data_IF_240453957921
#
_entry.id   IF_240453957921
#
_cell.length_a   1.000
_cell.length_b   1.000
_cell.length_c   1.000
_cell.angle_alpha   90.00
_cell.angle_beta   90.00
_cell.angle_gamma   90.00
#
_symmetry.space_group_name_H-M   'P 1'
#
loop_
_entity.id
_entity.type
_entity.pdbx_description
1 polymer ?
#
# COMPACT_ATOMS: atom_id res chain seq x y z
N UNK A 1 42.77 24.66 -25.16
CA UNK A 1 41.47 24.43 -25.09
C UNK A 1 41.39 22.59 -25.79
N UNK A 2 41.09 21.77 -24.48
CA UNK A 2 41.11 20.51 -25.21
C UNK A 2 40.93 19.84 -23.26
N UNK A 3 39.79 19.25 -23.08
CA UNK A 3 39.26 18.62 -22.38
C UNK A 3 37.69 19.22 -21.52
N UNK A 4 36.98 19.85 -22.41
CA UNK A 4 35.63 20.70 -21.90
C UNK A 4 34.39 19.71 -22.84
N UNK A 5 34.99 18.15 -23.37
CA UNK A 5 34.32 17.58 -24.51
C UNK A 5 34.05 16.39 -23.33
N UNK A 6 34.31 15.78 -22.36
CA UNK A 6 34.56 14.65 -21.64
C UNK A 6 33.63 14.60 -20.78
N UNK A 7 33.02 15.51 -19.99
CA UNK A 7 31.87 15.75 -18.95
C UNK A 7 30.45 15.88 -19.75
N UNK A 8 30.28 15.82 -21.48
CA UNK A 8 28.69 15.65 -21.64
C UNK A 8 28.38 14.63 -21.64
N UNK A 9 29.26 13.64 -21.97
CA UNK A 9 29.04 11.97 -22.38
C UNK A 9 28.59 11.08 -20.47
N UNK A 10 29.15 11.93 -19.56
CA UNK A 10 28.96 10.27 -18.62
C UNK A 10 27.52 11.15 -18.19
N UNK A 11 26.66 12.75 -18.15
CA UNK A 11 25.71 12.61 -17.92
C UNK A 11 24.51 12.03 -18.71
N UNK A 12 24.68 11.47 -20.06
CA UNK A 12 23.96 10.37 -20.78
C UNK A 12 23.85 9.07 -20.41
N UNK A 13 24.56 8.36 -19.50
CA UNK A 13 24.14 6.98 -19.03
C UNK A 13 24.08 7.06 -17.60
N UNK A 14 23.56 8.10 -16.71
CA UNK A 14 23.09 7.60 -15.81
C UNK A 14 21.91 6.82 -16.22
N UNK A 15 21.85 5.87 -15.48
CA UNK A 15 20.87 5.22 -15.31
C UNK A 15 19.48 5.94 -14.91
N UNK A 16 18.43 6.41 -15.30
CA UNK A 16 17.28 6.70 -15.09
C UNK A 16 16.72 5.22 -13.84
N UNK A 17 17.04 5.72 -12.50
CA UNK A 17 16.62 5.13 -11.44
C UNK A 17 15.17 5.71 -11.31
N UNK A 18 14.22 5.49 -12.11
CA UNK A 18 12.83 5.78 -12.20
C UNK A 18 12.63 4.89 -10.64
N UNK A 19 12.37 4.82 -9.46
CA UNK A 19 12.15 3.84 -8.82
C UNK A 19 10.76 3.86 -9.85
N UNK A 20 10.13 2.40 -10.48
CA UNK A 20 9.20 2.30 -10.72
C UNK A 20 8.23 1.79 -9.47
N UNK A 21 8.03 2.58 -8.97
CA UNK A 21 6.62 2.86 -8.21
C UNK A 21 5.65 2.70 -9.37
N UNK A 22 5.31 2.01 -10.02
CA UNK A 22 4.34 1.61 -11.05
C UNK A 22 3.04 2.20 -10.76
N UNK A 23 2.63 2.35 -9.50
CA UNK A 23 1.99 3.48 -9.25
C UNK A 23 2.17 3.87 -7.67
N UNK A 24 2.35 5.39 -8.00
CA UNK A 24 2.67 6.14 -7.65
C UNK A 24 1.67 6.82 -6.83
N UNK A 25 0.45 7.36 -7.41
CA UNK A 25 -0.32 7.97 -6.87
C UNK A 25 -1.69 8.14 -7.48
N UNK A 26 -2.37 9.09 -7.31
CA UNK A 26 -3.94 8.91 -7.81
C UNK A 26 -3.71 9.13 -9.47
N UNK A 27 -2.74 10.03 -9.93
CA UNK A 27 -2.73 10.03 -11.35
C UNK A 27 -2.70 8.35 -12.11
N UNK A 28 -1.84 7.90 -11.41
CA UNK A 28 -1.31 6.52 -11.88
C UNK A 28 -2.86 5.38 -11.85
N UNK A 29 -3.19 5.32 -10.55
CA UNK A 29 -4.39 4.79 -10.66
C UNK A 29 -5.54 5.01 -11.21
N UNK A 30 -6.11 6.42 -12.09
CA UNK A 30 -7.05 6.78 -12.50
C UNK A 30 -7.36 6.11 -13.64
N UNK A 31 -5.74 5.85 -14.36
CA UNK A 31 -5.64 5.38 -15.43
C UNK A 31 -6.11 3.62 -15.68
N UNK A 32 -6.34 3.17 -14.57
CA UNK A 32 -6.39 1.57 -14.50
C UNK A 32 -8.04 1.48 -14.61
N UNK A 33 -8.42 0.86 -15.59
CA UNK A 33 -9.85 0.17 -15.40
C UNK A 33 -10.46 -0.20 -13.89
N UNK A 34 -11.69 -0.46 -13.85
CA UNK A 34 -12.21 -1.05 -12.90
C UNK A 34 -11.64 -2.02 -12.20
N UNK A 35 -11.37 -2.91 -13.03
CA UNK A 35 -11.34 -4.68 -13.01
C UNK A 35 -9.35 -5.08 -12.63
N UNK A 36 -8.66 -3.78 -13.11
CA UNK A 36 -7.26 -3.80 -12.93
C UNK A 36 -7.46 -2.92 -11.62
N UNK A 37 -7.81 -2.16 -11.09
CA UNK A 37 -8.73 -1.48 -9.90
C UNK A 37 -8.42 -2.59 -8.71
N UNK A 38 -10.02 -3.44 -9.01
CA UNK A 38 -9.93 -4.48 -8.29
C UNK A 38 -8.57 -5.49 -8.16
N UNK A 39 -7.78 -6.20 -9.00
CA UNK A 39 -6.81 -6.86 -8.83
C UNK A 39 -5.67 -6.26 -8.73
N UNK A 40 -5.35 -4.97 -8.76
CA UNK A 40 -4.66 -4.68 -7.83
C UNK A 40 -4.37 -4.25 -6.86
N UNK A 41 -5.37 -3.84 -5.62
CA UNK A 41 -6.21 -3.70 -4.53
C UNK A 41 -6.20 -5.43 -3.98
N UNK A 42 -6.74 -6.03 -4.63
CA UNK A 42 -6.59 -7.75 -4.14
C UNK A 42 -5.10 -7.79 -3.75
N UNK A 43 -4.29 -7.92 -4.48
CA UNK A 43 -2.95 -7.79 -4.50
C UNK A 43 -2.29 -7.75 -3.45
N UNK A 44 -2.23 -6.07 -3.68
CA UNK A 44 -1.96 -5.28 -2.31
C UNK A 44 -2.30 -5.63 -1.02
N UNK A 45 -3.97 -5.98 -0.77
CA UNK A 45 -4.31 -6.99 0.17
C UNK A 45 -3.64 -8.64 0.50
N UNK A 46 -3.64 -9.13 0.02
CA UNK A 46 -3.00 -10.56 -0.10
C UNK A 46 -1.34 -10.31 0.29
N UNK A 47 -0.67 -9.87 -0.66
CA UNK A 47 1.03 -9.32 -0.12
C UNK A 47 1.41 -8.49 0.92
N UNK A 48 0.15 -7.66 1.52
CA UNK A 48 0.47 -6.81 2.91
C UNK A 48 0.09 -8.09 4.13
N UNK A 49 -0.31 -9.01 3.84
CA UNK A 49 -0.91 -10.37 4.97
C UNK A 49 0.23 -11.29 4.72
N UNK A 50 0.60 -11.52 3.57
CA UNK A 50 1.14 -13.15 3.65
C UNK A 50 2.92 -12.80 3.32
N UNK A 51 3.22 -11.69 3.32
CA UNK A 51 4.67 -11.35 3.35
C UNK A 51 4.99 -10.82 4.35
N UNK A 52 6.02 -11.69 4.72
CA UNK A 52 6.70 -11.32 5.58
C UNK A 52 8.11 -10.34 5.59
N UNK A 53 8.14 -9.42 6.08
CA UNK A 53 9.12 -7.99 6.48
C UNK A 53 10.03 -8.33 7.39
N UNK A 54 9.23 -8.93 7.89
CA UNK A 54 9.11 -9.22 10.10
C UNK A 54 8.47 -9.83 10.60
N UNK A 55 8.53 -10.83 11.51
CA UNK A 55 7.86 -12.03 12.17
C UNK A 55 7.86 -11.10 13.85
N UNK A 56 7.88 -10.22 14.04
CA UNK A 56 7.70 -9.63 15.53
C UNK A 56 5.94 -9.54 16.09
N UNK A 57 5.63 -9.49 17.58
CA UNK A 57 4.41 -10.16 18.07
C UNK A 57 3.49 -9.06 17.36
N UNK A 58 4.09 -7.45 17.29
CA UNK A 58 3.08 -6.66 16.80
C UNK A 58 2.88 -6.41 15.32
N UNK A 59 3.74 -6.98 14.60
CA UNK A 59 3.33 -7.10 13.40
C UNK A 59 2.40 -8.13 13.03
N UNK A 60 2.38 -8.91 13.49
CA UNK A 60 1.87 -10.23 13.81
C UNK A 60 0.21 -10.19 14.03
N UNK A 61 0.11 -9.18 14.97
CA UNK A 61 -0.91 -9.18 15.59
C UNK A 61 -1.67 -7.87 14.66
N UNK A 62 -1.00 -7.29 13.82
CA UNK A 62 -1.74 -5.86 12.88
C UNK A 62 -2.20 -7.28 11.38
N UNK A 63 -1.50 -8.30 11.03
CA UNK A 63 -2.08 -9.30 10.01
C UNK A 63 -2.96 -10.02 9.89
N UNK A 64 -2.67 -10.77 11.32
CA UNK A 64 -3.96 -11.25 12.11
C UNK A 64 -5.25 -10.86 12.16
N UNK A 65 -5.16 -9.45 12.68
CA UNK A 65 -6.29 -8.82 12.83
C UNK A 65 -7.31 -8.35 11.13
N UNK A 66 -6.03 -7.92 10.53
CA UNK A 66 -6.95 -7.56 9.30
C UNK A 66 -7.28 -9.15 8.43
N UNK A 67 -6.13 -9.86 8.45
CA UNK A 67 -7.00 -11.13 7.79
C UNK A 67 -8.44 -11.42 8.93
N UNK A 68 -8.77 -11.54 9.99
CA UNK A 68 -9.98 -12.35 10.71
C UNK A 68 -11.04 -10.94 10.39
N UNK A 69 -10.54 -10.20 10.21
CA UNK A 69 -11.64 -8.64 10.11
C UNK A 69 -12.03 -8.55 8.49
N UNK A 70 -11.50 -9.16 7.44
CA UNK A 70 -11.50 -9.20 6.25
C UNK A 70 -12.71 -10.66 6.17
N UNK A 71 -12.53 -11.63 6.77
CA UNK A 71 -12.75 -12.96 6.66
C UNK A 71 -13.89 -12.53 7.28
N UNK A 72 -14.54 -11.77 8.30
CA UNK A 72 -15.88 -11.06 8.98
C UNK A 72 -16.67 -10.55 8.34
N UNK A 73 -15.83 -9.42 7.36
CA UNK A 73 -16.61 -8.18 6.62
C UNK A 73 -16.80 -9.10 5.38
N UNK A 74 -16.37 -10.14 4.59
CA UNK A 74 -16.15 -10.80 3.30
C UNK A 74 -16.12 -9.25 2.03
N UNK A 75 -15.19 -8.40 2.43
CA UNK A 75 -15.37 -7.32 1.67
C UNK A 75 -14.92 -8.43 0.62
N UNK A 76 -15.61 -7.99 -1.17
CA UNK A 76 -15.10 -8.29 -1.97
C UNK A 76 -14.48 -7.07 -2.60
N UNK A 77 -13.39 -7.57 -4.11
CA UNK A 77 -12.52 -6.96 -4.25
C UNK A 77 -12.54 -5.92 -5.29
N UNK A 78 -13.63 -5.56 -5.05
CA UNK A 78 -14.49 -4.04 -6.18
C UNK A 78 -14.24 -3.03 -5.13
N UNK A 79 -15.01 -3.46 -3.79
CA UNK A 79 -14.69 -2.51 -2.41
C UNK A 79 -13.75 -2.01 -2.06
N UNK A 80 -12.43 -3.01 -2.15
CA UNK A 80 -11.12 -2.40 -2.03
C UNK A 80 -10.47 -1.15 -2.40
N UNK A 81 -10.84 -1.69 -3.67
CA UNK A 81 -10.43 -0.81 -4.89
C UNK A 81 -11.57 0.65 -4.78
N UNK A 82 -12.70 0.66 -4.29
CA UNK A 82 -13.73 2.03 -4.38
C UNK A 82 -13.41 2.40 -2.98
N UNK A 83 -12.62 1.76 -1.42
CA UNK A 83 -12.38 2.62 -0.72
C UNK A 83 -11.06 3.49 -1.24
N UNK A 84 -10.16 2.89 -2.29
CA UNK A 84 -9.31 3.99 -2.58
C UNK A 84 -9.37 5.03 -3.25
N UNK A 85 -10.48 4.81 -4.07
CA UNK A 85 -11.53 5.96 -5.23
C UNK A 85 -11.51 7.01 -3.85
N UNK A 86 -12.60 6.73 -3.07
CA UNK A 86 -13.22 7.48 -1.98
C UNK A 86 -12.31 8.22 -1.25
N UNK A 87 -11.16 7.74 -1.16
CA UNK A 87 -9.81 8.58 -0.08
C UNK A 87 -9.23 9.66 -1.10
N UNK A 88 -9.00 9.26 -2.03
CA UNK A 88 -8.36 10.11 -2.99
C UNK A 88 -9.79 11.46 -3.37
N UNK A 89 -10.52 10.91 -3.27
CA UNK A 89 -11.76 11.99 -3.57
C UNK A 89 -12.14 12.66 -2.36
N UNK A 90 -11.95 12.16 -0.86
CA UNK A 90 -12.50 12.84 0.19
C UNK A 90 -11.37 13.89 0.87
N UNK A 91 -9.92 13.21 0.40
CA UNK A 91 -8.45 14.02 0.93
C UNK A 91 -7.81 13.61 -0.11
N UNK A 92 -7.72 15.00 -0.82
CA UNK A 92 -6.30 15.52 -1.79
C UNK A 92 -5.23 15.52 -1.49
N UNK A 93 -5.15 15.82 0.11
CA UNK A 93 -3.65 15.60 0.24
C UNK A 93 -3.15 13.91 0.05
N UNK A 94 -3.77 13.07 0.08
CA UNK A 94 -3.44 11.73 -0.07
C UNK A 94 -2.83 11.45 -1.75
N UNK A 95 -3.02 12.57 -2.78
CA UNK A 95 -3.27 12.03 -4.41
C UNK A 95 -1.63 11.64 -4.82
N UNK A 96 -0.80 12.21 -4.08
CA UNK A 96 0.46 11.92 -4.05
C UNK A 96 0.73 10.28 -3.55
N UNK A 97 0.07 9.69 -2.52
CA UNK A 97 0.79 8.29 -1.96
C UNK A 97 0.04 7.65 -2.73
N UNK A 98 1.12 6.45 -2.92
CA UNK A 98 0.37 5.06 -3.23
C UNK A 98 -0.26 4.28 -3.11
N UNK A 99 -0.90 4.18 -3.79
CA UNK A 99 -2.70 3.41 -3.61
C UNK A 99 -2.36 1.99 -2.42
N UNK A 100 -1.50 1.37 -2.86
CA UNK A 100 -1.12 0.41 -1.91
C UNK A 100 -0.84 0.71 -0.39
N UNK A 101 -0.60 2.31 -0.41
CA UNK A 101 -0.24 2.46 0.91
C UNK A 101 -1.42 3.22 1.45
N UNK A 102 -2.42 3.86 0.49
CA UNK A 102 -3.39 4.64 0.99
C UNK A 102 -4.87 2.94 1.47
N UNK A 103 -4.50 2.10 0.22
CA UNK A 103 -5.55 1.21 0.96
C UNK A 103 -5.00 0.19 2.43
N UNK A 104 -3.64 -0.06 2.80
CA UNK A 104 -2.86 -0.69 3.77
C UNK A 104 -3.37 0.31 5.08
N UNK A 105 -3.48 1.63 5.04
CA UNK A 105 -3.79 2.27 6.00
C UNK A 105 -5.16 2.48 6.18
N UNK A 106 -6.16 2.49 5.58
CA UNK A 106 -7.76 1.93 5.06
C UNK A 106 -8.22 0.70 6.04
N UNK A 107 -7.85 0.28 5.44
CA UNK A 107 -8.08 -1.14 5.70
C UNK A 107 -7.44 -1.81 7.79
N UNK A 108 -6.49 -1.13 7.60
CA UNK A 108 -5.72 -0.87 9.13
C UNK A 108 -6.88 -0.54 9.95
N UNK A 109 -6.90 0.74 9.63
CA UNK A 109 -8.12 1.79 10.53
C UNK A 109 -9.55 1.18 10.52
N UNK A 110 -9.60 0.49 9.43
CA UNK A 110 -11.14 -0.26 9.76
C UNK A 110 -11.10 -1.54 10.45
N UNK A 111 -9.85 -2.45 10.55
CA UNK A 111 -9.76 -3.56 11.44
C UNK A 111 -8.91 -3.24 12.64
N UNK A 112 -9.03 -2.37 13.12
CA UNK A 112 -8.40 -1.81 14.45
C UNK A 112 -8.76 -2.51 15.56
N UNK A 113 -10.11 -2.89 15.83
CA UNK A 113 -10.76 -4.16 16.35
C UNK A 113 -10.24 -5.01 16.41
N UNK A 114 -9.77 -5.89 15.75
CA UNK A 114 -9.72 -7.43 15.15
C UNK A 114 -7.84 -7.52 15.87
N UNK A 115 -7.46 -6.19 15.37
CA UNK A 115 -6.35 -5.85 15.57
C UNK A 115 -5.64 -5.51 16.72
N UNK A 116 -6.41 -5.43 17.53
CA UNK A 116 -6.37 -5.05 19.01
C UNK A 116 -6.47 -6.40 20.43
N UNK A 117 -7.56 -6.83 19.43
CA UNK A 117 -7.82 -8.49 19.58
C UNK A 117 -6.85 -9.06 19.65
N UNK A 118 -6.17 -9.49 18.50
CA UNK A 118 -4.94 -10.23 18.49
C UNK A 118 -4.24 -9.59 19.18
N UNK A 119 -3.19 -8.44 18.95
CA UNK A 119 -2.46 -7.69 19.92
C UNK A 119 -2.52 -8.21 21.73
N UNK A 120 -3.59 -8.34 21.96
CA UNK A 120 -3.71 -8.81 23.62
C UNK A 120 -3.46 -10.17 23.70
N UNK A 121 -3.74 -10.97 22.51
CA UNK A 121 -3.49 -12.73 23.03
C UNK A 121 -2.04 -12.73 22.84
N UNK A 122 -1.41 -11.83 22.25
CA UNK A 122 0.22 -12.13 21.62
C UNK A 122 1.03 -11.31 22.88
N UNK A 123 0.32 -10.33 23.81
CA UNK A 123 1.30 -9.60 24.81
C UNK A 123 2.05 -8.31 23.93
N UNK A 124 1.57 -8.55 22.93
CA UNK A 124 2.00 -7.17 21.97
C UNK A 124 0.77 -5.88 21.73
N UNK A 125 0.82 -5.21 23.09
CA UNK A 125 -0.36 -4.14 23.52
C UNK A 125 -0.31 -3.10 21.74
N UNK A 126 -1.32 -3.23 20.75
CA UNK A 126 -1.13 -2.11 20.11
C UNK A 126 -1.67 -0.64 20.95
N UNK A 127 -0.68 0.24 20.89
CA UNK A 127 -1.32 1.03 21.61
C UNK A 127 -1.52 2.63 20.56
N UNK A 128 -2.76 3.30 20.64
CA UNK A 128 -3.00 4.28 19.72
C UNK A 128 -1.73 5.26 19.26
#
# INVERSE_FOLDING_TARGET
MKNIIIWAVIAAFAPAFAHASYMSGRASWDQLDPASKAAYAMGVYDASNILFASDDEYTRAIKKGRINCLADEALPSDRLATLVDEAYETDPGLASQAPSKVLIQLVTARCERQIREEGAKLSAPISK
#
